data_IF_019929909391
#
_entry.id   IF_019929909391
#
_cell.length_a   1.000
_cell.length_b   1.000
_cell.length_c   1.000
_cell.angle_alpha   90.00
_cell.angle_beta   90.00
_cell.angle_gamma   90.00
#
_symmetry.space_group_name_H-M   'P 1'
#
loop_
_entity.id
_entity.type
_entity.pdbx_description
1 polymer ?
#
# COMPACT_ATOMS: atom_id res chain seq x y z
N UNK A 1 0.05 -14.12 -28.83
CA UNK A 1 -1.10 -15.30 -29.04
C UNK A 1 -2.44 -14.94 -28.66
N UNK A 2 -3.56 -14.40 -29.34
CA UNK A 2 -4.62 -13.57 -29.19
C UNK A 2 -5.57 -14.61 -28.99
N UNK A 3 -6.41 -14.85 -27.64
CA UNK A 3 -7.68 -15.42 -27.22
C UNK A 3 -8.27 -14.65 -28.10
N UNK A 4 -9.34 -15.84 -28.78
CA UNK A 4 -10.69 -15.46 -29.46
C UNK A 4 -11.72 -14.99 -28.46
N UNK A 5 -12.03 -13.79 -28.46
CA UNK A 5 -13.70 -13.51 -27.99
C UNK A 5 -14.79 -13.92 -28.88
N UNK A 6 -15.19 -15.13 -28.40
CA UNK A 6 -16.60 -15.60 -29.30
C UNK A 6 -17.59 -14.64 -29.54
N UNK A 7 -17.90 -14.65 -30.51
CA UNK A 7 -19.30 -13.80 -31.00
C UNK A 7 -20.33 -14.40 -31.52
N UNK A 8 -21.57 -14.16 -31.44
CA UNK A 8 -22.90 -14.52 -31.56
C UNK A 8 -23.02 -14.34 -33.27
N UNK A 9 -24.10 -15.24 -33.59
CA UNK A 9 -24.21 -15.31 -34.87
C UNK A 9 -25.01 -13.59 -35.49
N UNK A 10 -25.58 -12.89 -34.55
CA UNK A 10 -25.49 -11.52 -34.72
C UNK A 10 -24.47 -10.09 -34.19
N UNK A 11 -22.87 -10.86 -34.09
CA UNK A 11 -22.00 -9.65 -34.00
C UNK A 11 -22.38 -9.21 -32.49
N UNK A 12 -23.38 -9.35 -31.50
CA UNK A 12 -22.86 -8.57 -30.25
C UNK A 12 -22.08 -9.66 -29.48
N UNK A 13 -21.78 -8.86 -28.31
CA UNK A 13 -20.93 -9.29 -27.31
C UNK A 13 -22.13 -10.49 -26.15
N UNK A 14 -22.09 -11.55 -26.23
CA UNK A 14 -22.81 -12.33 -25.25
C UNK A 14 -22.46 -12.04 -23.99
N UNK A 15 -23.60 -11.01 -23.17
CA UNK A 15 -23.27 -11.13 -22.16
C UNK A 15 -24.50 -12.02 -21.03
N UNK A 16 -23.75 -12.98 -21.12
CA UNK A 16 -24.42 -14.30 -20.18
C UNK A 16 -23.29 -15.65 -19.91
N UNK A 17 -22.50 -15.49 -19.73
CA UNK A 17 -21.07 -16.45 -19.21
C UNK A 17 -21.64 -16.50 -17.51
N UNK A 18 -20.95 -17.78 -17.13
CA UNK A 18 -21.22 -17.59 -15.43
C UNK A 18 -19.64 -16.45 -15.11
N UNK A 19 -20.42 -15.75 -14.56
CA UNK A 19 -19.43 -14.76 -13.53
C UNK A 19 -17.99 -15.19 -13.36
N UNK A 20 -17.01 -15.03 -14.06
CA UNK A 20 -15.51 -15.91 -13.70
C UNK A 20 -15.13 -15.15 -11.75
N UNK A 21 -14.55 -15.83 -11.60
CA UNK A 21 -14.16 -15.22 -10.06
C UNK A 21 -13.07 -13.98 -10.62
N UNK A 22 -12.92 -13.17 -11.19
CA UNK A 22 -12.51 -12.01 -11.54
C UNK A 22 -13.55 -11.15 -11.81
N UNK A 23 -14.51 -11.50 -12.55
CA UNK A 23 -15.74 -10.20 -12.94
C UNK A 23 -16.46 -9.39 -11.76
N UNK A 24 -15.41 -9.10 -10.85
CA UNK A 24 -15.74 -8.29 -9.36
C UNK A 24 -15.98 -7.11 -10.01
N UNK A 25 -16.60 -6.12 -9.27
CA UNK A 25 -17.57 -4.67 -9.78
C UNK A 25 -16.06 -3.97 -9.32
N UNK A 26 -15.49 -3.07 -10.38
CA UNK A 26 -14.80 -1.88 -9.93
C UNK A 26 -15.69 -0.30 -9.86
N UNK A 27 -14.16 0.58 -8.40
CA UNK A 27 -15.26 1.92 -8.68
C UNK A 27 -15.54 2.23 -10.14
N UNK A 28 -16.60 2.85 -10.31
CA UNK A 28 -16.86 3.39 -11.58
C UNK A 28 -16.20 4.99 -11.12
N UNK A 29 -16.50 5.56 -10.22
CA UNK A 29 -16.20 7.09 -10.16
C UNK A 29 -15.23 6.94 -8.72
N UNK A 30 -14.59 8.54 -8.26
CA UNK A 30 -14.02 8.64 -7.28
C UNK A 30 -15.34 9.04 -6.53
N UNK A 31 -15.06 8.16 -4.77
CA UNK A 31 -15.97 8.34 -4.10
C UNK A 31 -17.04 7.03 -3.96
N UNK A 32 -17.04 6.14 -4.62
CA UNK A 32 -17.54 4.83 -4.94
C UNK A 32 -17.14 4.08 -3.68
N UNK A 33 -17.86 4.08 -2.83
CA UNK A 33 -18.04 3.18 -1.27
C UNK A 33 -18.23 1.76 -1.30
N UNK A 34 -18.51 1.49 -2.81
CA UNK A 34 -18.61 0.17 -2.97
C UNK A 34 -17.94 -0.58 -2.50
N UNK A 35 -17.23 -2.43 -2.08
CA UNK A 35 -16.65 -3.07 -1.85
C UNK A 35 -15.96 -3.51 -3.54
N UNK A 36 -15.03 -3.46 -3.76
CA UNK A 36 -14.19 -3.57 -4.69
C UNK A 36 -14.33 -5.43 -5.00
N UNK A 37 -14.65 -6.19 -5.57
CA UNK A 37 -14.60 -7.53 -5.94
C UNK A 37 -13.76 -7.91 -6.73
N UNK A 38 -13.07 -7.58 -7.51
CA UNK A 38 -12.07 -7.54 -8.66
C UNK A 38 -11.10 -8.73 -8.15
N UNK A 39 -10.69 -8.24 -6.89
CA UNK A 39 -9.51 -9.37 -6.10
C UNK A 39 -7.82 -8.92 -6.46
N UNK A 40 -7.70 -9.87 -6.94
CA UNK A 40 -5.86 -9.80 -7.55
C UNK A 40 -5.77 -9.43 -8.93
N UNK A 41 -6.51 -9.46 -9.63
CA UNK A 41 -7.00 -9.96 -11.23
C UNK A 41 -6.10 -8.23 -11.70
N UNK A 42 -5.53 -8.42 -12.98
CA UNK A 42 -4.86 -7.41 -13.32
C UNK A 42 -5.76 -5.98 -13.62
N UNK A 43 -5.37 -4.68 -13.59
CA UNK A 43 -6.52 -3.16 -13.65
C UNK A 43 -6.30 -3.07 -15.44
N UNK A 44 -7.12 -2.63 -15.99
CA UNK A 44 -7.44 -2.90 -17.35
C UNK A 44 -6.96 -1.25 -17.29
N UNK A 45 -6.53 -0.82 -19.25
CA UNK A 45 -5.51 0.00 -19.30
C UNK A 45 -6.47 1.68 -19.22
N UNK A 46 -8.25 1.38 -19.62
CA UNK A 46 -8.56 2.27 -19.47
C UNK A 46 -9.74 2.59 -17.82
N UNK A 47 -8.93 2.23 -17.53
CA UNK A 47 -9.40 1.91 -15.60
C UNK A 47 -7.89 2.51 -14.75
N UNK A 48 -7.05 2.55 -15.40
CA UNK A 48 -5.32 3.31 -15.20
C UNK A 48 -5.52 4.46 -14.43
N UNK A 49 -5.97 5.40 -13.73
CA UNK A 49 -5.84 6.48 -13.43
C UNK A 49 -4.67 7.20 -12.69
N UNK A 50 -4.17 8.14 -12.36
CA UNK A 50 -3.54 8.75 -11.43
C UNK A 50 -2.18 9.24 -12.15
N UNK A 51 -2.04 10.43 -11.69
CA UNK A 51 -0.85 11.55 -12.09
C UNK A 51 0.33 11.78 -10.69
N UNK A 52 1.74 11.99 -11.31
CA UNK A 52 2.32 12.23 -10.07
C UNK A 52 1.71 12.79 -8.74
N UNK A 53 1.20 13.79 -9.48
CA UNK A 53 0.56 14.82 -7.69
C UNK A 53 -0.26 13.64 -7.07
N UNK A 54 -1.09 12.80 -7.60
CA UNK A 54 -1.95 12.12 -6.46
C UNK A 54 -0.65 11.15 -5.96
N UNK A 55 -0.37 10.78 -6.65
CA UNK A 55 1.14 10.01 -5.71
C UNK A 55 1.91 10.67 -4.40
N UNK A 56 2.01 11.93 -4.71
CA UNK A 56 2.60 12.83 -4.07
C UNK A 56 1.82 12.68 -2.33
N UNK A 57 -0.07 12.71 -2.63
CA UNK A 57 -0.85 13.06 -1.96
C UNK A 57 -0.81 11.54 -0.62
N UNK A 58 -1.21 10.69 -1.74
CA UNK A 58 -1.04 8.79 -1.09
C UNK A 58 -0.13 8.60 -0.16
N UNK A 59 1.73 9.24 -0.54
CA UNK A 59 2.91 9.48 0.07
C UNK A 59 2.86 9.88 1.58
N UNK A 60 2.19 11.37 0.75
CA UNK A 60 2.94 12.37 2.13
C UNK A 60 2.13 11.99 3.09
N UNK A 61 1.23 11.52 3.15
CA UNK A 61 0.03 11.49 4.37
C UNK A 61 0.63 10.60 5.45
N UNK A 62 0.59 9.22 4.83
CA UNK A 62 1.68 8.38 5.67
C UNK A 62 3.17 8.42 6.32
N UNK A 63 3.60 9.30 5.72
CA UNK A 63 4.90 9.74 5.62
C UNK A 63 5.04 10.70 6.92
N UNK A 64 3.98 11.62 7.27
CA UNK A 64 4.06 12.09 8.65
C UNK A 64 3.70 11.35 9.90
N UNK A 65 4.83 10.27 10.04
CA UNK A 65 4.85 9.68 11.65
C UNK A 65 6.13 10.35 12.32
N UNK A 66 6.13 9.65 13.66
CA UNK A 66 7.48 9.86 14.07
C UNK A 66 8.03 8.97 14.28
N UNK A 67 7.74 7.54 13.18
CA UNK A 67 8.94 6.91 12.97
C UNK A 67 9.89 8.03 12.04
N UNK A 68 9.51 8.87 11.01
CA UNK A 68 10.64 10.13 10.24
C UNK A 68 11.14 10.73 10.98
N UNK A 69 10.91 11.02 12.51
CA UNK A 69 11.73 12.01 13.74
C UNK A 69 12.62 11.04 13.74
N UNK A 70 12.54 9.96 14.56
CA UNK A 70 13.29 9.21 14.62
C UNK A 70 14.49 8.84 13.98
N UNK A 71 14.10 8.50 12.17
CA UNK A 71 15.46 7.97 10.80
C UNK A 71 16.16 9.68 11.35
N UNK A 72 15.63 10.96 11.32
CA UNK A 72 15.83 12.28 11.40
C UNK A 72 17.29 12.31 12.68
N UNK A 73 16.57 12.30 13.14
CA UNK A 73 17.67 11.86 14.99
C UNK A 73 18.95 11.31 15.30
N UNK A 74 18.61 9.83 14.46
CA UNK A 74 19.60 9.07 14.47
C UNK A 74 21.18 9.48 13.64
N UNK A 75 21.17 10.13 12.97
CA UNK A 75 22.43 10.78 12.43
C UNK A 75 23.34 11.66 13.57
N UNK A 76 22.35 12.50 14.36
CA UNK A 76 22.84 13.12 14.98
C UNK A 76 23.61 12.30 16.19
N UNK A 77 22.81 11.40 16.67
CA UNK A 77 22.86 10.57 18.03
C UNK A 77 23.61 9.98 17.67
N UNK A 78 24.24 9.63 16.25
CA UNK A 78 25.65 9.41 16.25
C UNK A 78 26.92 9.65 15.67
N UNK A 79 26.32 11.03 16.55
CA UNK A 79 27.36 12.35 16.38
C UNK A 79 28.11 12.94 14.77
N UNK A 80 27.38 12.86 14.08
CA UNK A 80 27.27 13.83 12.88
C UNK A 80 26.65 15.16 13.46
N UNK A 81 27.05 16.31 13.08
CA UNK A 81 26.58 17.87 12.62
C UNK A 81 25.10 17.56 11.95
N UNK A 82 24.28 18.39 12.16
CA UNK A 82 23.02 18.53 11.47
C UNK A 82 22.80 18.68 10.27
N UNK A 83 24.28 19.53 9.49
CA UNK A 83 24.21 19.41 8.14
C UNK A 83 24.30 18.21 7.26
N UNK A 84 24.99 17.47 8.17
CA UNK A 84 26.21 16.28 7.46
C UNK A 84 25.09 15.02 7.64
N UNK A 85 24.19 15.06 8.64
CA UNK A 85 23.18 14.11 9.20
C UNK A 85 21.79 14.59 7.92
N UNK A 86 21.40 15.77 7.56
CA UNK A 86 20.45 16.34 6.50
C UNK A 86 21.05 15.71 5.29
N UNK A 87 21.76 15.63 5.02
CA UNK A 87 22.39 14.97 3.39
C UNK A 87 22.59 13.86 3.05
N UNK A 88 22.91 13.12 4.48
CA UNK A 88 23.10 11.73 4.69
C UNK A 88 21.53 10.75 4.43
N UNK A 89 20.94 11.53 5.26
CA UNK A 89 19.34 11.03 5.36
C UNK A 89 18.99 11.27 3.58
N UNK A 90 19.19 12.81 3.27
CA UNK A 90 18.18 13.03 1.73
C UNK A 90 19.40 11.76 0.64
N UNK A 91 19.95 12.00 0.55
CA UNK A 91 21.08 11.02 -0.01
C UNK A 91 20.86 9.75 0.31
N UNK A 92 20.36 8.67 1.45
CA UNK A 92 19.78 7.53 1.44
C UNK A 92 18.63 7.71 1.11
N UNK A 93 17.80 8.32 1.25
CA UNK A 93 16.46 8.19 0.54
C UNK A 93 15.93 8.53 -1.35
N UNK A 94 16.85 9.40 -1.68
CA UNK A 94 17.04 9.07 -3.07
C UNK A 94 17.53 8.17 -3.83
N UNK A 95 18.66 7.14 -3.25
CA UNK A 95 19.20 5.76 -3.23
C UNK A 95 18.06 4.90 -2.97
N UNK A 96 17.28 5.24 -1.84
CA UNK A 96 16.44 3.69 -1.92
C UNK A 96 15.04 4.49 -2.25
N UNK A 97 15.02 5.22 -3.06
CA UNK A 97 14.27 5.57 -3.88
C UNK A 97 14.29 5.04 -5.29
N UNK A 98 15.45 4.82 -5.31
CA UNK A 98 15.70 4.09 -6.78
C UNK A 98 14.89 3.02 -7.42
N UNK A 99 15.30 1.89 -6.76
CA UNK A 99 15.01 0.84 -6.78
C UNK A 99 13.03 0.63 -6.74
N UNK A 100 12.74 1.66 -5.16
CA UNK A 100 11.18 1.26 -5.33
C UNK A 100 10.15 2.33 -6.75
N UNK A 101 11.04 3.41 -7.37
CA UNK A 101 10.50 3.96 -7.99
C UNK A 101 10.47 3.04 -9.60
N UNK A 102 11.62 2.39 -9.86
CA UNK A 102 11.73 1.37 -10.72
C UNK A 102 11.18 0.13 -10.76
N UNK A 103 10.55 -0.34 -9.57
CA UNK A 103 9.78 -1.47 -9.32
C UNK A 103 8.33 -0.51 -9.64
N UNK A 104 7.41 0.05 -9.33
CA UNK A 104 6.67 0.60 -9.14
C UNK A 104 6.08 1.13 -10.77
N UNK A 105 7.33 1.32 -11.32
CA UNK A 105 6.78 1.44 -13.31
C UNK A 105 6.34 -0.13 -13.46
N UNK A 106 6.61 -1.04 -13.05
CA UNK A 106 6.44 -2.52 -13.41
C UNK A 106 4.41 -2.60 -13.32
N UNK A 107 4.02 -1.86 -11.82
CA UNK A 107 2.77 -1.63 -11.79
C UNK A 107 1.91 -0.84 -12.44
N UNK A 108 2.25 -0.10 -13.40
CA UNK A 108 1.63 0.71 -14.08
C UNK A 108 1.52 0.06 -15.25
N UNK A 109 2.05 -0.60 -16.46
CA UNK A 109 2.49 -1.38 -16.83
C UNK A 109 1.70 -2.50 -17.25
N UNK A 110 1.99 -3.43 -16.55
CA UNK A 110 1.23 -5.11 -16.22
C UNK A 110 0.03 -4.73 -15.93
N UNK A 111 -0.29 -3.57 -14.66
CA UNK A 111 -1.54 -3.58 -14.01
C UNK A 111 -1.66 -4.38 -12.85
N UNK A 112 -0.78 -5.24 -12.37
CA UNK A 112 -0.91 -6.34 -11.38
C UNK A 112 -0.10 -5.33 -10.05
N UNK A 113 -0.99 -6.05 -9.09
CA UNK A 113 -0.24 -5.96 -7.70
C UNK A 113 1.09 -6.39 -7.41
N UNK A 114 1.91 -5.94 -6.79
CA UNK A 114 3.65 -6.30 -6.40
C UNK A 114 3.68 -7.88 -6.32
N UNK A 115 2.60 -8.51 -5.56
CA UNK A 115 3.02 -9.92 -5.16
C UNK A 115 2.17 -10.62 -5.53
N UNK A 116 1.56 -10.25 -6.26
CA UNK A 116 1.11 -11.23 -7.73
C UNK A 116 2.14 -11.10 -9.02
N UNK A 117 2.86 -10.15 -9.37
CA UNK A 117 3.76 -10.10 -9.93
C UNK A 117 5.10 -11.01 -9.74
N UNK A 118 5.01 -10.90 -8.42
CA UNK A 118 6.69 -11.43 -7.68
C UNK A 118 6.34 -13.41 -8.17
N UNK A 119 5.07 -13.39 -8.29
CA UNK A 119 4.78 -15.06 -8.74
C UNK A 119 5.58 -15.72 -9.94
N UNK A 120 6.35 -14.16 -11.26
CA UNK A 120 6.86 -14.64 -12.26
C UNK A 120 8.23 -14.78 -11.94
N UNK A 121 8.96 -14.01 -10.55
CA UNK A 121 9.83 -14.56 -10.40
C UNK A 121 10.47 -15.37 -9.31
N UNK A 122 9.39 -15.92 -8.03
CA UNK A 122 9.90 -16.53 -7.17
C UNK A 122 8.59 -18.03 -7.66
N UNK A 123 8.09 -18.04 -8.70
CA UNK A 123 7.10 -19.50 -8.49
C UNK A 123 6.26 -19.37 -7.37
N UNK A 124 6.31 -20.67 -7.15
CA UNK A 124 5.19 -21.16 -5.57
C UNK A 124 6.40 -20.85 -4.46
N UNK A 125 7.45 -20.39 -4.52
CA UNK A 125 8.38 -19.56 -3.49
C UNK A 125 7.54 -18.22 -3.22
N UNK A 126 6.88 -17.59 -3.99
CA UNK A 126 6.47 -16.39 -3.51
C UNK A 126 5.37 -15.96 -2.30
N UNK A 127 5.31 -17.39 -1.90
CA UNK A 127 4.85 -17.33 -0.28
C UNK A 127 5.83 -16.94 1.01
N UNK A 128 6.45 -17.20 0.58
CA UNK A 128 8.69 -16.16 1.20
C UNK A 128 7.96 -14.45 1.81
N UNK A 129 8.10 -14.09 0.46
CA UNK A 129 8.09 -12.60 0.53
C UNK A 129 7.00 -12.52 0.98
N UNK A 130 5.87 -12.82 0.16
CA UNK A 130 4.34 -12.57 0.89
C UNK A 130 3.89 -12.51 2.34
N UNK A 131 4.59 -13.68 2.84
CA UNK A 131 4.75 -13.84 4.55
C UNK A 131 5.61 -12.68 4.96
N UNK A 132 6.63 -12.16 4.68
CA UNK A 132 7.68 -11.20 5.44
C UNK A 132 6.82 -10.26 4.98
N UNK A 133 6.49 -9.79 3.67
CA UNK A 133 5.67 -8.47 3.45
C UNK A 133 4.17 -8.10 4.24
N UNK A 134 3.80 -9.45 4.93
CA UNK A 134 2.51 -9.42 5.91
C UNK A 134 3.11 -9.60 7.05
N UNK A 135 3.96 -9.80 7.36
CA UNK A 135 4.80 -9.81 9.13
C UNK A 135 5.25 -8.67 9.09
N UNK A 136 5.66 -7.27 8.17
CA UNK A 136 6.32 -6.33 7.79
C UNK A 136 4.78 -5.57 8.17
N UNK A 137 4.01 -5.53 7.02
CA UNK A 137 2.88 -4.80 6.98
C UNK A 137 2.54 -4.83 8.47
N UNK A 138 2.06 -6.19 9.52
CA UNK A 138 1.98 -6.14 10.86
C UNK A 138 2.41 -5.42 11.82
N UNK A 139 4.04 -5.15 11.57
CA UNK A 139 5.15 -4.46 12.49
C UNK A 139 5.04 -2.91 12.27
N UNK A 140 4.58 -2.41 10.92
CA UNK A 140 4.29 -1.08 10.35
C UNK A 140 3.25 -0.77 11.41
N UNK A 141 1.80 -1.90 11.36
CA UNK A 141 0.58 -0.74 11.52
C UNK A 141 0.93 -0.70 13.23
N UNK A 142 1.40 -1.96 13.43
CA UNK A 142 1.76 -2.01 14.90
C UNK A 142 2.36 -0.79 15.79
N UNK A 143 3.68 -0.38 15.24
CA UNK A 143 4.11 1.15 15.49
C UNK A 143 3.77 2.21 15.38
N UNK A 144 2.76 2.49 14.31
CA UNK A 144 2.14 3.34 13.66
C UNK A 144 0.98 3.55 14.89
N UNK A 145 0.21 2.60 15.34
CA UNK A 145 -0.36 2.23 16.75
C UNK A 145 -0.11 2.62 17.93
N UNK A 146 0.82 2.21 18.43
CA UNK A 146 2.19 2.67 19.47
C UNK A 146 2.04 3.57 19.37
N UNK A 147 2.31 4.47 18.46
CA UNK A 147 3.04 5.97 18.98
C UNK A 147 1.65 6.90 19.16
N UNK A 148 0.53 6.39 17.91
CA UNK A 148 -0.56 6.84 18.14
C UNK A 148 -1.38 6.68 19.55
N UNK A 149 -1.32 5.31 20.38
CA UNK A 149 -1.77 5.06 21.57
C UNK A 149 -0.85 5.86 22.68
N UNK A 150 0.65 6.41 22.51
CA UNK A 150 1.07 7.04 24.12
C UNK A 150 0.72 8.30 23.64
N UNK A 151 0.69 9.31 22.10
CA UNK A 151 -0.17 10.48 22.04
C UNK A 151 -1.67 10.61 22.84
N UNK A 152 -2.45 9.92 22.73
CA UNK A 152 -3.69 9.82 22.82
C UNK A 152 -3.36 9.43 24.75
N UNK A 153 -2.42 8.48 25.17
CA UNK A 153 -2.44 8.37 26.87
C UNK A 153 -2.06 9.50 27.57
N UNK A 154 -1.22 10.59 26.43
CA UNK A 154 -0.60 11.72 26.97
C UNK A 154 -1.56 12.82 27.64
N UNK A 155 -2.44 12.68 25.87
CA UNK A 155 -3.83 14.29 25.78
C UNK A 155 -4.40 13.25 26.65
N UNK A 156 -5.06 12.44 27.11
CA UNK A 156 -6.21 12.17 28.11
C UNK A 156 -5.47 11.87 29.72
N UNK A 157 -4.43 11.89 29.76
CA UNK A 157 -3.92 11.50 31.11
C UNK A 157 -4.15 10.11 31.54
N UNK A 158 -4.38 9.33 30.81
CA UNK A 158 -4.33 7.66 30.98
C UNK A 158 -3.35 6.71 31.10
N UNK A 159 -2.98 5.81 31.67
CA UNK A 159 -1.90 4.81 31.50
C UNK A 159 -1.45 4.49 30.60
N UNK A 160 -0.67 4.24 29.87
CA UNK A 160 -0.07 3.72 28.68
C UNK A 160 -1.03 2.83 28.03
N UNK A 161 -1.06 1.90 28.48
CA UNK A 161 -1.59 0.32 27.97
C UNK A 161 -3.17 0.71 27.74
N UNK A 162 -4.10 1.41 28.05
CA UNK A 162 -5.44 1.77 27.67
C UNK A 162 -5.37 2.69 26.73
N UNK A 163 -4.24 3.91 26.80
CA UNK A 163 -4.48 4.68 25.59
C UNK A 163 -3.63 4.06 24.09
N UNK A 164 -2.63 2.96 23.87
CA UNK A 164 -2.39 2.04 23.03
C UNK A 164 -3.39 0.88 22.94
N UNK A 165 -4.19 0.31 23.76
CA UNK A 165 -5.44 -0.99 23.69
C UNK A 165 -6.73 -0.29 22.81
N UNK A 166 -7.01 1.13 23.33
CA UNK A 166 -7.85 2.21 22.58
C UNK A 166 -7.35 2.13 21.46
N UNK A 167 -6.43 2.86 20.80
CA UNK A 167 -5.94 2.96 19.32
C UNK A 167 -5.62 1.70 18.80
N UNK A 168 -5.46 0.48 19.38
CA UNK A 168 -5.41 -0.57 18.22
C UNK A 168 -6.73 -1.06 18.35
N UNK A 169 -7.68 -0.60 18.85
CA UNK A 169 -9.23 -1.03 18.98
C UNK A 169 -9.63 -0.29 17.37
N UNK A 170 -9.60 0.70 17.97
CA UNK A 170 -10.01 1.44 17.06
C UNK A 170 -9.30 1.10 15.40
N UNK A 171 -8.10 1.25 15.17
CA UNK A 171 -7.79 0.82 13.83
C UNK A 171 -8.37 -0.36 13.56
N UNK A 172 -7.92 -1.78 14.28
CA UNK A 172 -8.41 -2.57 13.88
C UNK A 172 -10.41 -2.34 13.75
N UNK A 173 -11.13 -1.38 14.32
CA UNK A 173 -12.53 -1.59 13.75
C UNK A 173 -12.46 -0.91 12.88
N UNK A 174 -11.42 0.01 12.53
CA UNK A 174 -11.46 0.94 10.92
C UNK A 174 -11.10 0.23 9.90
N UNK A 175 -9.64 -1.11 10.22
CA UNK A 175 -9.69 -1.86 9.22
C UNK A 175 -10.62 -2.75 8.73
N UNK A 176 -11.82 -3.19 9.74
CA UNK A 176 -13.33 -3.79 9.47
C UNK A 176 -14.12 -3.07 8.67
N UNK A 177 -14.50 -1.70 8.54
CA UNK A 177 -15.67 -0.58 8.41
C UNK A 177 -15.15 -0.24 7.17
N UNK A 178 -13.60 -0.49 6.46
CA UNK A 178 -13.22 -0.10 5.52
C UNK A 178 -12.89 1.26 5.39
#
# INVERSE_FOLDING_TARGET
>A
MSLPYARNARGEVAVGGPQGVFDGRMPTAPGDLHVEARGIAPVPEDHRYGGPGRLFTVWFAPNLTMTGVFTGTVGIALGLDFSTALVAVVLGTLLGAVPTAYLGTWGSQTGAGQLPLARLAFGRAVVVPGALQWLSSIAWDALIGLFGGDALAQLCGWPFWLGVLVMMAAQGALGVLG
#
